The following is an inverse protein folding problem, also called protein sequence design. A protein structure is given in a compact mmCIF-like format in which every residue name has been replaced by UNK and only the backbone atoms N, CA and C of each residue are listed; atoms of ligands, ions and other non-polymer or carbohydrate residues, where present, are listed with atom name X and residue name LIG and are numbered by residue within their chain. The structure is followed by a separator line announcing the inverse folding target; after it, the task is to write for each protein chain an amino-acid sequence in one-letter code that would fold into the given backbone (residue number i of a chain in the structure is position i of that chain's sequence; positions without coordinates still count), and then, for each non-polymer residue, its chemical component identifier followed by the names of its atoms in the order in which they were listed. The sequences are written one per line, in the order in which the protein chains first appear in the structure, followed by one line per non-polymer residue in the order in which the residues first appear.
data_IF_660879635389
#
_entry.id   IF_660879635389
#
_cell.length_a   1.000
_cell.length_b   1.000
_cell.length_c   1.000
_cell.angle_alpha   90.00
_cell.angle_beta   90.00
_cell.angle_gamma   90.00
#
_symmetry.space_group_name_H-M   'P 1'
#
loop_
_entity.id
_entity.type
_entity.pdbx_description
1 polymer ?
#
# COMPACT_ATOMS: atom_id res chain seq x y z
N UNK A 1 2.99 -1.27 -11.99
CA UNK A 1 1.97 -2.74 -12.10
C UNK A 1 1.16 -2.07 -11.27
N UNK A 2 -0.08 -2.77 -11.98
CA UNK A 2 -1.53 -1.94 -11.37
C UNK A 2 -2.50 -3.21 -10.08
N UNK A 3 -2.29 -2.56 -8.98
CA UNK A 3 -2.66 -3.64 -8.00
C UNK A 3 -3.92 -3.01 -7.52
N UNK A 4 -4.98 -3.63 -6.93
CA UNK A 4 -6.08 -3.80 -5.61
C UNK A 4 -5.68 -3.43 -4.70
N UNK A 5 -6.38 -2.52 -3.75
CA UNK A 5 -5.86 -1.87 -2.40
C UNK A 5 -6.95 -2.09 -1.85
N UNK A 6 -7.53 -2.53 -0.75
CA UNK A 6 -8.53 -2.03 0.17
C UNK A 6 -7.92 -1.41 1.32
N UNK A 7 -8.71 0.04 1.48
CA UNK A 7 -8.61 0.58 2.24
C UNK A 7 -9.91 1.22 3.36
N UNK A 8 -9.75 1.02 4.64
CA UNK A 8 -10.81 1.26 5.66
C UNK A 8 -10.18 2.45 6.55
N UNK A 9 -11.08 2.74 7.31
CA UNK A 9 -10.83 4.28 8.48
C UNK A 9 -9.44 3.29 9.12
N UNK A 10 -8.57 4.03 8.96
CA UNK A 10 -7.13 3.58 9.77
C UNK A 10 -7.62 4.38 11.76
N UNK A 11 -6.62 4.02 12.57
CA UNK A 11 -7.55 4.24 13.47
C UNK A 11 -7.24 5.66 14.23
N UNK A 12 -6.65 6.76 12.95
CA UNK A 12 -6.86 8.29 12.79
C UNK A 12 -8.06 8.97 12.04
N UNK A 13 -8.51 8.18 11.68
CA UNK A 13 -9.83 8.58 10.65
C UNK A 13 -9.34 8.49 9.11
N UNK A 14 -8.13 8.34 9.01
CA UNK A 14 -7.40 8.44 7.58
C UNK A 14 -7.93 6.91 7.06
N UNK A 15 -8.54 7.03 5.80
CA UNK A 15 -8.54 5.18 5.04
C UNK A 15 -6.77 4.29 4.64
N UNK A 16 -6.49 4.02 5.20
CA UNK A 16 -4.89 3.05 5.18
C UNK A 16 -5.57 1.83 4.55
N UNK A 17 -4.28 0.63 3.92
CA UNK A 17 -4.32 0.32 3.03
C UNK A 17 -4.53 -1.02 4.02
N UNK A 18 -5.59 -1.99 4.00
CA UNK A 18 -5.82 -2.97 4.85
C UNK A 18 -5.21 -4.43 4.47
N UNK A 19 -5.79 -4.52 2.85
CA UNK A 19 -5.41 -5.78 1.99
C UNK A 19 -4.83 -5.06 0.50
N UNK A 20 -3.81 -5.84 0.20
CA UNK A 20 -3.60 -5.52 -1.21
C UNK A 20 -3.63 -7.01 -2.02
N UNK A 21 -3.88 -7.00 -3.22
CA UNK A 21 -3.85 -7.90 -3.82
C UNK A 21 -3.12 -7.68 -5.47
N UNK A 22 -2.09 -9.17 -5.36
CA UNK A 22 -1.39 -9.10 -6.66
C UNK A 22 -1.86 -10.36 -7.41
N UNK A 23 -2.54 -9.96 -8.62
CA UNK A 23 -3.13 -10.92 -9.43
C UNK A 23 -4.49 -11.46 -8.64
N UNK A 24 -3.96 -12.86 -8.32
CA UNK A 24 -5.29 -13.10 -7.36
C UNK A 24 -4.74 -13.84 -5.88
N UNK A 25 -3.55 -13.22 -6.09
CA UNK A 25 -3.13 -13.27 -4.43
C UNK A 25 -3.49 -12.12 -3.77
N UNK A 26 -4.38 -12.96 -2.18
CA UNK A 26 -4.83 -11.70 -1.25
C UNK A 26 -3.67 -11.27 -0.10
N UNK A 27 -3.00 -10.26 0.28
CA UNK A 27 -1.67 -10.23 0.93
C UNK A 27 -2.52 -9.06 2.60
N UNK A 28 -3.11 -9.98 3.55
CA UNK A 28 -3.27 -8.44 4.52
C UNK A 28 -2.20 -7.59 4.74
N UNK A 29 -2.60 -6.58 5.00
CA UNK A 29 -1.17 -5.47 5.66
C UNK A 29 -1.24 -5.78 7.22
N UNK A 30 0.04 -5.75 7.45
CA UNK A 30 0.10 -6.15 8.76
C UNK A 30 0.30 -4.81 9.88
N UNK A 31 0.65 -3.91 8.87
CA UNK A 31 1.23 -2.31 9.55
C UNK A 31 1.73 -1.47 8.58
N UNK A 32 1.06 0.16 8.14
CA UNK A 32 1.73 0.72 7.78
C UNK A 32 2.98 1.58 8.18
N UNK A 33 4.19 1.52 7.71
CA UNK A 33 5.41 1.74 8.81
C UNK A 33 5.39 3.26 8.29
N UNK A 34 5.14 3.72 7.18
CA UNK A 34 5.29 4.99 6.72
C UNK A 34 4.41 5.69 5.78
N UNK A 35 4.23 6.73 5.44
CA UNK A 35 3.16 7.53 4.37
C UNK A 35 3.83 8.87 3.72
N UNK A 36 3.72 8.86 2.72
CA UNK A 36 4.38 9.94 2.09
C UNK A 36 3.16 10.79 1.22
N UNK A 37 3.20 12.07 1.05
CA UNK A 37 1.91 12.76 0.40
C UNK A 37 2.65 13.75 -0.68
N UNK A 38 2.91 13.25 -1.93
CA UNK A 38 2.85 14.23 -2.98
C UNK A 38 2.09 15.19 -3.57
N UNK A 39 2.34 16.02 -4.60
CA UNK A 39 1.10 16.61 -5.56
C UNK A 39 0.34 16.25 -6.38
N UNK A 40 0.44 14.73 -6.66
CA UNK A 40 -0.71 13.91 -7.33
C UNK A 40 -0.71 12.84 -7.13
N UNK A 41 -0.09 12.32 -6.10
CA UNK A 41 0.07 10.46 -5.61
C UNK A 41 0.23 11.01 -4.05
N UNK A 42 -0.28 9.86 -3.66
CA UNK A 42 0.49 8.84 -1.93
C UNK A 42 0.82 8.02 -2.26
N UNK A 43 2.09 7.54 -1.11
CA UNK A 43 2.45 6.52 -0.82
C UNK A 43 2.41 5.90 0.29
N UNK A 44 2.61 4.69 0.86
CA UNK A 44 2.47 4.29 1.47
C UNK A 44 3.14 2.66 1.39
N UNK A 45 3.84 2.74 2.97
CA UNK A 45 5.19 1.71 3.37
C UNK A 45 4.50 0.80 4.03
N UNK A 46 4.19 -0.26 3.76
CA UNK A 46 3.21 -1.36 4.09
C UNK A 46 4.21 -2.81 4.47
N UNK A 47 3.91 -3.21 5.96
CA UNK A 47 4.56 -4.74 6.51
C UNK A 47 3.67 -5.35 5.88
N UNK A 48 3.45 -6.96 5.55
CA UNK A 48 2.73 -8.05 5.08
C UNK A 48 3.37 -9.04 5.73
N UNK A 49 2.86 -10.52 5.54
CA UNK A 49 3.72 -11.18 5.83
C UNK A 49 4.50 -12.28 4.95
N UNK A 50 4.52 -11.36 3.35
CA UNK A 50 5.29 -11.51 2.62
C UNK A 50 6.79 -10.85 2.68
N UNK A 51 7.01 -9.89 3.54
CA UNK A 51 7.55 -8.84 3.37
C UNK A 51 6.93 -7.27 3.17
N UNK A 52 8.20 -6.62 2.82
CA UNK A 52 7.68 -5.01 2.96
C UNK A 52 7.38 -4.38 1.61
N UNK A 53 6.26 -3.75 1.08
CA UNK A 53 5.79 -2.82 -0.18
C UNK A 53 6.02 -1.72 0.08
N UNK A 54 6.30 -0.62 -1.15
CA UNK A 54 5.76 0.37 -1.01
C UNK A 54 4.76 0.47 -2.30
N UNK A 55 3.10 1.29 -1.61
CA UNK A 55 2.39 1.35 -2.79
C UNK A 55 2.73 2.67 -3.20
N UNK A 56 1.82 2.77 -4.80
CA UNK A 56 1.42 4.25 -4.65
C UNK A 56 0.30 4.27 -5.35
N UNK A 57 -0.58 5.73 -4.88
CA UNK A 57 -1.98 5.67 -5.33
C UNK A 57 -1.89 6.95 -6.15
N UNK A 58 -2.03 7.06 -7.47
CA UNK A 58 -2.73 8.17 -7.99
C UNK A 58 -4.31 9.08 -7.38
N UNK A 59 -3.75 10.28 -6.80
CA UNK A 59 -5.05 10.96 -6.71
C UNK A 59 -5.88 11.11 -7.51
N UNK A 60 -5.83 11.41 -8.66
CA UNK A 60 -6.73 12.29 -9.68
C UNK A 60 -7.86 11.09 -10.45
N UNK A 61 -7.14 9.48 -10.55
CA UNK A 61 -7.69 8.68 -11.23
C UNK A 61 -8.37 7.22 -9.97
N UNK A 62 -7.79 7.26 -9.19
CA UNK A 62 -7.92 6.17 -7.75
C UNK A 62 -6.76 5.01 -7.86
N UNK A 63 -5.94 5.09 -9.39
CA UNK A 63 -5.23 3.67 -9.59
C UNK A 63 -4.31 3.49 -8.39
N UNK A 64 -4.13 2.20 -7.93
CA UNK A 64 -2.62 1.85 -7.19
C UNK A 64 -1.81 0.84 -8.01
N UNK A 65 -0.33 1.30 -7.39
CA UNK A 65 0.29 0.55 -8.42
C UNK A 65 1.72 -0.07 -7.23
N UNK A 66 1.83 -1.12 -7.53
CA UNK A 66 3.47 -1.30 -6.45
C UNK A 66 4.47 -0.45 -7.21
N UNK A 67 4.90 0.37 -6.37
CA UNK A 67 6.47 1.29 -6.71
C UNK A 67 7.42 1.09 -6.40
N UNK A 68 7.55 0.21 -5.19
CA UNK A 68 8.55 -0.63 -4.96
C UNK A 68 8.48 -2.12 -4.03
N UNK A 69 9.43 -3.31 -4.19
CA UNK A 69 9.59 -4.06 -3.17
C UNK A 69 11.03 -3.79 -2.16
N UNK A 70 10.68 -3.50 -0.82
CA UNK A 70 11.76 -3.32 -0.07
C UNK A 70 12.30 -5.30 0.43
N UNK A 71 13.60 -5.67 0.06
CA UNK A 71 14.34 -6.86 0.11
C UNK A 71 14.84 -6.57 1.51
N UNK A 72 14.02 -7.25 2.77
CA UNK A 72 14.97 -7.42 3.83
C UNK A 72 15.57 -7.99 3.98
N UNK A 73 17.11 -7.91 3.85
CA UNK A 73 17.72 -8.99 3.97
C UNK A 73 18.02 -9.97 5.38
N UNK A 74 17.15 -10.50 5.59
CA UNK A 74 16.71 -11.68 6.84
C UNK A 74 17.66 -12.66 7.15
#
# INVERSE_FOLDING_TARGET
MDIRVQCAPGEHGEDDPQVVWFGQRELPVLAVLDRWYGREHRWWKVDTADGQYVLRREDATGVWELAAVTRTDR
#
